data_IF_284905883928
#
_entry.id   IF_284905883928
#
_cell.length_a   1.000
_cell.length_b   1.000
_cell.length_c   1.000
_cell.angle_alpha   90.00
_cell.angle_beta   90.00
_cell.angle_gamma   90.00
#
_symmetry.space_group_name_H-M   'P 1'
#
loop_
_entity.id
_entity.type
_entity.pdbx_description
1 polymer ?
#
# COMPACT_ATOMS: atom_id res chain seq x y z
N UNK A 1 2.62 5.51 11.35
CA UNK A 1 1.49 6.83 11.23
C UNK A 1 0.46 6.46 12.48
N UNK A 2 -0.10 5.45 12.90
CA UNK A 2 -1.41 4.73 13.32
C UNK A 2 -0.78 5.29 14.93
N UNK A 3 0.33 5.06 15.48
CA UNK A 3 0.86 5.23 16.54
C UNK A 3 1.07 6.41 16.60
N UNK A 4 1.27 7.39 16.63
CA UNK A 4 1.76 8.78 15.91
C UNK A 4 0.31 9.55 16.15
N UNK A 5 -0.58 9.04 15.35
CA UNK A 5 -2.07 9.54 15.42
C UNK A 5 -2.37 9.31 16.79
N UNK A 6 -2.15 8.11 17.35
CA UNK A 6 -2.87 7.65 19.06
C UNK A 6 -1.52 8.52 20.08
N UNK A 7 -0.69 8.75 19.99
CA UNK A 7 0.14 9.01 21.13
C UNK A 7 0.74 10.25 20.88
N UNK A 8 0.91 11.11 19.41
CA UNK A 8 1.40 12.15 19.47
C UNK A 8 2.81 12.30 19.13
N UNK A 9 3.56 10.93 19.80
CA UNK A 9 5.01 10.13 19.68
C UNK A 9 5.67 9.94 18.12
N UNK A 10 6.80 10.69 17.20
CA UNK A 10 6.89 10.27 16.32
C UNK A 10 8.53 9.16 16.47
N UNK A 11 8.28 7.92 16.73
CA UNK A 11 8.86 6.84 16.67
C UNK A 11 8.15 5.76 15.77
N UNK A 12 9.46 6.05 14.49
CA UNK A 12 9.33 5.22 13.72
C UNK A 12 10.19 3.49 13.65
N UNK A 13 9.55 2.44 13.36
CA UNK A 13 10.33 1.18 13.72
C UNK A 13 10.79 0.97 12.17
N UNK A 14 11.74 -0.20 11.98
CA UNK A 14 12.49 -0.69 11.02
C UNK A 14 11.08 -1.12 9.95
N UNK A 15 11.21 -1.09 8.67
CA UNK A 15 10.48 -1.66 7.71
C UNK A 15 10.22 -2.93 7.52
N UNK A 16 8.83 -3.28 7.94
CA UNK A 16 8.22 -5.05 7.82
C UNK A 16 7.99 -4.98 6.58
N UNK A 17 8.26 -5.71 5.46
CA UNK A 17 7.95 -6.66 4.72
C UNK A 17 6.35 -7.32 4.62
N UNK A 18 5.59 -6.54 3.87
CA UNK A 18 3.92 -7.03 3.68
C UNK A 18 3.04 -7.68 2.29
N UNK A 19 2.06 -8.35 2.32
CA UNK A 19 1.54 -8.31 1.35
C UNK A 19 1.35 -6.82 0.74
N UNK A 20 1.16 -5.93 1.36
CA UNK A 20 0.70 -4.70 0.47
C UNK A 20 2.02 -3.83 0.49
N UNK A 21 3.15 -4.39 -0.07
CA UNK A 21 4.44 -3.79 -0.06
C UNK A 21 4.92 -2.14 -0.47
N UNK A 22 3.46 -1.70 -0.93
CA UNK A 22 3.43 -0.24 -2.02
C UNK A 22 3.50 0.36 -0.58
N UNK A 23 3.07 -0.34 0.89
CA UNK A 23 2.84 0.37 1.78
C UNK A 23 3.48 0.32 3.30
N UNK A 24 4.38 -0.38 2.91
CA UNK A 24 6.01 -0.62 3.73
C UNK A 24 6.93 0.19 3.69
N UNK A 25 5.92 1.56 4.50
CA UNK A 25 6.76 2.68 4.84
C UNK A 25 6.57 3.51 6.03
N UNK A 26 7.76 3.38 6.87
CA UNK A 26 8.13 3.59 8.45
C UNK A 26 8.01 4.85 8.20
N UNK A 27 8.33 5.70 7.49
CA UNK A 27 8.79 7.27 7.51
C UNK A 27 8.15 8.13 6.59
N UNK A 28 6.92 8.84 6.27
CA UNK A 28 6.07 9.04 5.42
C UNK A 28 6.43 10.30 4.74
N UNK A 29 6.92 10.18 4.04
CA UNK A 29 7.50 11.47 3.71
C UNK A 29 6.92 12.82 3.01
N UNK A 30 5.49 12.20 2.98
CA UNK A 30 4.52 13.36 2.79
C UNK A 30 3.96 14.02 4.23
N UNK A 31 3.78 13.08 5.33
CA UNK A 31 3.30 13.51 6.58
C UNK A 31 3.43 14.74 6.86
N UNK A 32 4.82 15.95 6.34
CA UNK A 32 5.08 17.14 7.12
C UNK A 32 4.04 18.04 6.78
N UNK A 33 3.25 17.29 5.14
CA UNK A 33 2.82 18.35 4.73
C UNK A 33 1.36 18.50 4.90
N UNK A 34 0.37 17.07 5.68
CA UNK A 34 -0.46 17.14 6.64
C UNK A 34 -0.75 17.80 7.56
N UNK A 35 0.57 17.89 8.74
CA UNK A 35 1.00 18.68 9.71
C UNK A 35 0.73 20.28 9.33
N UNK A 36 1.73 20.78 7.89
CA UNK A 36 1.23 22.17 7.95
C UNK A 36 -0.06 22.47 7.22
N UNK A 37 -1.20 21.86 6.74
CA UNK A 37 -2.76 21.75 6.24
C UNK A 37 -3.61 21.96 7.66
N UNK A 38 -2.40 21.25 8.47
CA UNK A 38 -3.44 21.18 10.57
C UNK A 38 -2.88 22.99 10.81
N UNK A 39 -2.04 23.13 10.70
CA UNK A 39 -1.20 24.36 11.43
C UNK A 39 -1.99 25.55 10.98
N UNK A 40 -2.06 25.67 9.50
CA UNK A 40 -2.89 26.28 8.24
C UNK A 40 -4.16 26.65 9.03
N UNK A 41 -5.00 25.49 9.51
CA UNK A 41 -6.55 25.14 9.63
C UNK A 41 -7.63 24.46 8.35
N UNK A 42 -6.62 24.43 7.17
CA UNK A 42 -7.50 23.58 6.36
C UNK A 42 -8.00 22.16 6.63
N UNK A 43 -7.84 21.54 7.40
CA UNK A 43 -8.11 20.51 8.01
C UNK A 43 -8.35 20.51 9.65
N UNK A 44 -9.51 20.10 9.75
CA UNK A 44 -10.27 19.91 11.45
C UNK A 44 -9.49 18.83 11.50
N UNK A 45 -9.70 19.32 13.23
CA UNK A 45 -8.89 18.19 14.32
C UNK A 45 -9.99 16.90 14.52
N UNK A 46 -9.11 15.87 14.07
CA UNK A 46 -9.81 14.64 14.44
C UNK A 46 -10.46 14.67 13.04
N UNK A 47 -10.29 15.30 12.15
CA UNK A 47 -10.95 14.20 10.61
C UNK A 47 -10.56 12.84 10.38
N UNK A 48 -8.64 12.70 10.94
CA UNK A 48 -7.95 11.79 10.49
C UNK A 48 -8.09 10.97 11.86
N UNK A 49 -8.11 9.40 11.20
CA UNK A 49 -8.08 8.40 11.85
C UNK A 49 -6.83 7.07 11.62
N UNK A 50 -5.79 6.28 12.61
CA UNK A 50 -4.76 5.62 11.97
C UNK A 50 -5.71 4.22 12.27
N UNK A 51 -5.21 3.94 11.21
CA UNK A 51 -5.95 2.17 11.39
C UNK A 51 -4.63 0.97 11.29
N UNK A 52 -4.13 -0.27 11.75
CA UNK A 52 -3.63 -1.27 11.74
C UNK A 52 -3.84 -2.32 10.88
N UNK A 53 -4.11 -3.04 10.45
CA UNK A 53 -3.99 -4.42 10.18
C UNK A 53 -2.56 -5.25 9.85
N UNK A 54 -3.37 -6.59 10.44
CA UNK A 54 -2.38 -8.17 10.11
C UNK A 54 -1.99 -8.54 8.39
N UNK A 55 -1.66 -9.24 8.00
CA UNK A 55 -1.41 -10.15 6.89
C UNK A 55 -2.67 -10.92 6.86
N UNK A 56 -3.02 -11.67 8.35
CA UNK A 56 -4.12 -12.58 7.94
C UNK A 56 -5.62 -12.70 8.14
N UNK A 57 -5.50 -10.86 8.11
CA UNK A 57 -6.63 -10.05 8.41
C UNK A 57 -7.20 -9.75 7.01
N UNK A 58 -6.11 -9.11 6.76
CA UNK A 58 -5.89 -8.42 4.88
C UNK A 58 -6.20 -9.57 4.01
N UNK A 59 -5.81 -11.08 4.24
CA UNK A 59 -6.28 -12.15 3.30
C UNK A 59 -7.62 -12.03 3.70
N UNK A 60 -8.01 -12.24 4.80
CA UNK A 60 -9.62 -12.82 4.96
C UNK A 60 -10.39 -11.71 4.62
N UNK A 61 -9.85 -10.04 4.41
CA UNK A 61 -10.41 -9.25 3.36
C UNK A 61 -10.50 -9.20 1.81
N UNK A 62 -9.43 -9.81 1.99
CA UNK A 62 -9.84 -10.37 0.31
C UNK A 62 -11.00 -11.66 -0.32
N UNK A 63 -11.22 -12.78 0.68
CA UNK A 63 -11.80 -13.49 0.52
C UNK A 63 -13.22 -12.51 0.98
N UNK A 64 -13.55 -12.00 2.03
CA UNK A 64 -14.72 -10.81 1.92
C UNK A 64 -15.14 -10.40 1.05
N UNK A 65 -14.36 -9.58 -0.08
CA UNK A 65 -14.27 -8.77 -1.10
C UNK A 65 -14.98 -9.64 -2.50
N UNK A 66 -14.07 -10.62 -2.24
CA UNK A 66 -14.15 -12.48 -3.52
C UNK A 66 -16.47 -12.41 -3.16
N UNK A 67 -16.74 -12.84 -2.11
CA UNK A 67 -17.76 -12.75 -1.93
C UNK A 67 -18.83 -12.30 -2.13
N UNK A 68 -18.20 -10.66 -2.51
CA UNK A 68 -19.20 -9.57 -3.18
C UNK A 68 -19.18 -9.82 -4.09
N UNK A 69 -18.17 -10.34 -4.94
CA UNK A 69 -18.01 -10.67 -6.05
C UNK A 69 -17.07 -9.22 -6.89
N UNK A 70 -16.21 -8.85 -6.35
CA UNK A 70 -15.12 -7.96 -6.34
C UNK A 70 -13.95 -8.40 -6.27
N UNK A 71 -13.01 -8.83 -7.13
CA UNK A 71 -11.86 -9.68 -6.72
C UNK A 71 -10.69 -8.23 -6.85
N UNK A 72 -10.24 -8.08 -5.82
CA UNK A 72 -9.68 -7.04 -5.14
C UNK A 72 -7.96 -7.53 -4.71
N UNK A 73 -7.47 -6.63 -3.89
CA UNK A 73 -5.81 -6.43 -3.88
C UNK A 73 -4.90 -6.23 -2.46
N UNK A 74 -4.48 -6.66 -1.94
CA UNK A 74 -4.05 -6.22 -0.85
C UNK A 74 -4.09 -4.98 -0.20
N UNK A 75 -3.50 -4.07 -0.45
CA UNK A 75 -3.37 -2.74 -0.30
C UNK A 75 -5.06 -2.40 -0.31
N UNK A 76 -5.83 -2.66 -1.37
CA UNK A 76 -7.51 -1.80 -0.82
C UNK A 76 -8.15 -2.95 -0.08
N UNK A 77 -7.50 -4.27 -0.09
CA UNK A 77 -8.20 -4.81 1.10
C UNK A 77 -7.79 -4.41 3.01
N UNK A 78 -6.56 -3.73 2.71
CA UNK A 78 -6.21 -2.95 4.01
C UNK A 78 -7.30 -1.99 3.94
N UNK A 79 -7.39 -0.84 3.40
CA UNK A 79 -8.30 0.12 3.23
C UNK A 79 -9.77 -0.53 3.76
N UNK A 80 -10.19 -1.54 2.92
CA UNK A 80 -11.66 -2.17 3.61
C UNK A 80 -11.35 -2.58 4.39
N UNK A 81 -10.84 -3.21 5.40
CA UNK A 81 -10.49 -3.74 6.22
C UNK A 81 -10.88 -2.59 7.49
N UNK A 82 -10.14 -1.15 7.54
CA UNK A 82 -10.40 -0.31 7.96
C UNK A 82 -11.38 0.58 8.02
N UNK A 83 -12.46 0.67 6.75
CA UNK A 83 -13.69 1.28 6.15
C UNK A 83 -14.98 0.36 7.19
N UNK A 84 -14.73 -1.06 7.23
CA UNK A 84 -15.90 -2.17 7.61
C UNK A 84 -15.60 -1.86 9.29
N UNK A 85 -14.49 -1.35 9.79
CA UNK A 85 -14.60 -1.33 11.52
C UNK A 85 -15.08 -0.73 11.87
N UNK A 86 -15.14 1.04 10.90
CA UNK A 86 -15.29 2.25 11.28
C UNK A 86 -16.18 2.93 10.85
N UNK A 87 -17.59 2.23 9.63
CA UNK A 87 -18.30 2.82 8.96
C UNK A 87 -19.89 2.64 9.93
N UNK A 88 -20.25 3.73 10.43
CA UNK A 88 -21.47 4.17 11.16
C UNK A 88 -22.86 3.25 10.46
N UNK A 89 -23.63 2.91 11.12
CA UNK A 89 -25.05 3.28 10.31
C UNK A 89 -25.57 4.61 9.66
N UNK A 90 -25.97 4.26 8.51
CA UNK A 90 -26.54 5.20 7.85
C UNK A 90 -25.32 6.51 6.70
N UNK A 91 -24.43 6.01 7.29
CA UNK A 91 -23.19 6.38 6.22
C UNK A 91 -22.71 5.50 5.10
N UNK A 92 -22.15 6.26 4.10
CA UNK A 92 -21.73 5.93 2.96
C UNK A 92 -20.25 5.72 3.20
N UNK A 93 -19.52 4.55 2.56
CA UNK A 93 -18.26 4.51 3.12
C UNK A 93 -17.39 3.84 1.39
N UNK A 94 -16.34 4.56 1.22
CA UNK A 94 -15.62 4.09 0.12
C UNK A 94 -13.95 3.86 0.34
N UNK A 95 -13.93 3.03 -0.25
CA UNK A 95 -12.42 2.92 -0.19
C UNK A 95 -11.81 2.55 -1.38
N UNK A 96 -10.16 2.91 -1.64
CA UNK A 96 -9.64 2.97 -3.01
C UNK A 96 -8.88 2.14 -3.32
N UNK A 97 -9.07 1.78 -4.29
CA UNK A 97 -8.84 0.89 -5.36
C UNK A 97 -7.72 1.03 -6.04
N UNK A 98 -6.03 1.23 -5.14
CA UNK A 98 -5.02 2.07 -5.66
C UNK A 98 -4.29 1.42 -6.59
N UNK A 99 -4.25 -0.35 -6.80
CA UNK A 99 -3.74 -1.18 -7.82
C UNK A 99 -4.57 -2.15 -8.23
N UNK A 100 -4.62 -2.70 -9.73
CA UNK A 100 -5.43 -3.68 -9.78
C UNK A 100 -4.75 -5.18 -9.35
N UNK A 101 -5.42 -6.40 -9.46
CA UNK A 101 -5.20 -7.32 -8.58
C UNK A 101 -4.02 -7.87 -9.29
N UNK A 102 -3.91 -8.02 -10.38
CA UNK A 102 -3.00 -8.70 -11.49
C UNK A 102 -1.56 -8.38 -11.29
N UNK A 103 -1.24 -6.76 -10.61
CA UNK A 103 0.10 -6.58 -10.44
C UNK A 103 0.61 -7.73 -9.06
N UNK A 104 0.16 -7.71 -8.62
CA UNK A 104 -0.12 -8.74 -7.20
C UNK A 104 -0.62 -10.35 -7.32
N UNK A 105 -0.05 -10.81 -8.54
CA UNK A 105 -1.02 -12.14 -9.20
C UNK A 105 -1.07 -13.87 -7.90
N UNK A 106 0.62 -13.65 -7.58
CA UNK A 106 0.69 -15.03 -7.04
C UNK A 106 -0.10 -14.63 -5.51
N UNK A 107 0.01 -13.49 -4.72
CA UNK A 107 -0.91 -13.63 -3.65
C UNK A 107 -1.90 -13.80 -4.07
N UNK A 108 -3.00 -13.14 -4.71
CA UNK A 108 -4.41 -13.01 -5.03
C UNK A 108 -4.78 -14.39 -5.20
N UNK A 109 -3.96 -14.88 -6.39
CA UNK A 109 -4.09 -16.32 -7.01
C UNK A 109 -4.28 -17.57 -5.47
N UNK A 110 -3.02 -16.72 -4.89
CA UNK A 110 -3.16 -18.04 -3.58
C UNK A 110 -4.32 -17.81 -2.82
N UNK A 111 -4.51 -16.62 -2.71
CA UNK A 111 -5.37 -16.82 -1.36
C UNK A 111 -6.96 -17.14 -1.55
N UNK A 112 -7.43 -16.65 -2.82
CA UNK A 112 -8.45 -16.67 -3.48
C UNK A 112 -8.91 -18.16 -4.49
N UNK A 113 -7.42 -19.22 -4.35
CA UNK A 113 -7.59 -20.19 -4.74
C UNK A 113 -8.07 -20.37 -6.38
N UNK A 114 -7.95 -19.24 -6.81
CA UNK A 114 -8.35 -18.98 -8.60
C UNK A 114 -6.86 -18.46 -9.29
N UNK A 115 -7.84 -18.66 -10.76
CA UNK A 115 -6.67 -18.13 -11.52
C UNK A 115 -7.22 -16.71 -12.32
N UNK A 116 -6.18 -15.53 -12.42
CA UNK A 116 -6.44 -14.56 -12.84
C UNK A 116 -5.49 -14.19 -14.59
N UNK A 117 -6.42 -13.84 -14.87
CA UNK A 117 -6.36 -13.75 -16.32
C UNK A 117 -5.56 -12.09 -15.89
N UNK A 118 -4.01 -12.59 -16.75
CA UNK A 118 -3.41 -10.98 -16.99
C UNK A 118 -3.85 -10.31 -17.88
N UNK A 119 -4.18 -8.80 -17.70
CA UNK A 119 -4.53 -7.79 -18.47
C UNK A 119 -3.90 -7.77 -19.76
N UNK A 120 -3.86 -7.39 -21.11
CA UNK A 120 -3.20 -7.39 -22.16
C UNK A 120 -1.69 -6.21 -21.92
N UNK A 121 -1.99 -5.27 -21.47
CA UNK A 121 -0.80 -4.78 -20.86
C UNK A 121 0.41 -5.59 -19.87
N UNK A 122 -0.04 -5.64 -18.93
CA UNK A 122 1.06 -6.70 -18.18
C UNK A 122 1.38 -8.39 -19.09
N UNK A 123 0.60 -8.88 -19.77
CA UNK A 123 0.84 -10.15 -20.55
C UNK A 123 1.73 -9.26 -21.54
N UNK A 124 1.67 -8.65 -22.23
CA UNK A 124 2.68 -7.67 -23.42
C UNK A 124 4.06 -7.97 -23.04
N UNK A 125 4.30 -7.92 -21.48
CA UNK A 125 5.67 -7.40 -20.88
C UNK A 125 6.14 -8.24 -19.22
N UNK A 126 5.16 -9.26 -19.55
CA UNK A 126 5.25 -10.88 -18.69
C UNK A 126 6.90 -11.68 -18.74
N UNK A 127 7.22 -11.65 -20.05
CA UNK A 127 8.47 -12.47 -20.76
C UNK A 127 9.46 -11.43 -20.77
N UNK A 128 9.57 -10.22 -20.32
CA UNK A 128 10.59 -8.83 -21.28
C UNK A 128 11.90 -9.41 -20.08
N UNK A 129 13.01 -8.90 -20.51
CA UNK A 129 14.31 -9.50 -19.71
C UNK A 129 14.63 -8.36 -18.21
N UNK A 130 14.13 -8.59 -17.18
CA UNK A 130 14.79 -7.71 -16.41
C UNK A 130 16.21 -6.96 -16.95
N UNK A 131 16.09 -5.28 -17.08
CA UNK A 131 17.49 -4.16 -17.27
C UNK A 131 17.86 -3.91 -16.06
N UNK A 132 17.32 -4.05 -14.49
CA UNK A 132 17.70 -3.59 -13.71
C UNK A 132 19.05 -4.11 -13.23
N UNK A 133 20.42 -3.51 -12.42
CA UNK A 133 20.86 -4.13 -11.94
C UNK A 133 21.18 -3.77 -10.76
N UNK A 134 22.49 -4.84 -9.98
CA UNK A 134 22.57 -4.21 -8.43
C UNK A 134 23.18 -3.62 -8.08
N UNK A 135 23.15 -2.41 -7.11
CA UNK A 135 24.10 -1.17 -6.72
C UNK A 135 24.03 -1.68 -5.19
N UNK A 136 24.89 -1.45 -4.78
CA UNK A 136 24.91 -1.67 -2.72
C UNK A 136 24.09 -0.33 -2.89
N UNK A 137 23.61 -0.46 -0.93
CA UNK A 137 23.04 0.81 -0.84
C UNK A 137 24.01 1.87 -0.04
N UNK A 138 24.65 2.25 -1.30
CA UNK A 138 26.00 3.28 -1.33
C UNK A 138 25.36 4.32 -2.50
N UNK A 139 25.19 5.83 -1.43
CA UNK A 139 25.26 7.23 -2.01
C UNK A 139 26.38 7.00 -3.71
N UNK A 140 27.55 6.65 -3.24
CA UNK A 140 28.34 7.12 -4.22
C UNK A 140 28.46 6.26 -5.31
N UNK A 141 28.38 4.96 -5.21
CA UNK A 141 28.03 3.65 -5.96
C UNK A 141 26.81 3.91 -6.37
N UNK A 142 25.98 4.61 -6.12
CA UNK A 142 24.66 4.91 -7.09
C UNK A 142 24.59 6.29 -7.88
N UNK A 143 25.81 7.20 -7.39
CA UNK A 143 25.98 8.26 -8.08
C UNK A 143 27.11 8.04 -9.72
N UNK A 144 27.84 6.88 -8.92
CA UNK A 144 29.16 6.42 -10.16
C UNK A 144 28.04 5.74 -11.58
N UNK A 145 27.15 4.62 -10.80
CA UNK A 145 26.52 4.33 -11.61
C UNK A 145 25.47 4.96 -13.00
N UNK A 146 24.55 6.22 -12.37
CA UNK A 146 24.08 7.04 -12.93
C UNK A 146 25.29 7.73 -13.89
N UNK A 147 26.15 8.35 -13.48
CA UNK A 147 26.82 9.24 -14.87
C UNK A 147 27.70 8.30 -15.41
N UNK A 148 27.81 6.52 -15.11
CA UNK A 148 28.06 5.93 -16.02
C UNK A 148 27.10 5.55 -17.56
N UNK A 149 25.99 5.28 -17.10
CA UNK A 149 24.41 5.20 -17.72
C UNK A 149 23.98 6.46 -18.65
N UNK A 150 24.48 7.82 -18.07
CA UNK A 150 23.97 9.28 -18.93
C UNK A 150 24.63 9.78 -19.86
N UNK A 151 26.32 9.31 -19.50
CA UNK A 151 27.03 10.31 -20.63
C UNK A 151 27.95 11.29 -20.11
#
# INVERSE_FOLDING_TARGET
>A
MPRFLATGEWEPNPTVATLSNAMDVSAPNNWPRVEAMFARGDLEPGILTGFVTSEPETEAKLLTLNEYGYVSEPHAAVAFRALEERLLPGENGLFLGTAHPAKFLETVERVLETKLALPEPLAAVADKGVLSVHIPNDFGAFERELRTRLG
#
